data_IF_102008165197
#
_entry.id   IF_102008165197
#
_cell.length_a   1.000
_cell.length_b   1.000
_cell.length_c   1.000
_cell.angle_alpha   90.00
_cell.angle_beta   90.00
_cell.angle_gamma   90.00
#
_symmetry.space_group_name_H-M   'P 1'
#
loop_
_entity.id
_entity.type
_entity.pdbx_description
1 polymer ?
#
# COMPACT_ATOMS: atom_id res chain seq x y z
N UNK A 1 -19.86 -21.77 9.34
CA UNK A 1 -20.59 -20.34 8.99
C UNK A 1 -20.14 -19.31 8.62
N UNK A 2 -19.16 -19.02 8.99
CA UNK A 2 -18.90 -17.79 8.63
C UNK A 2 -17.94 -17.35 7.32
N UNK A 3 -17.01 -18.91 6.86
CA UNK A 3 -16.34 -18.92 5.39
C UNK A 3 -17.47 -18.94 4.56
N UNK A 4 -18.88 -19.67 4.67
CA UNK A 4 -19.86 -19.15 3.27
C UNK A 4 -20.08 -17.81 2.96
N UNK A 5 -20.29 -16.59 4.50
CA UNK A 5 -20.72 -15.44 3.79
C UNK A 5 -19.71 -14.58 3.32
N UNK A 6 -18.15 -14.70 3.72
CA UNK A 6 -17.15 -13.97 2.91
C UNK A 6 -17.04 -14.70 1.87
N UNK A 7 -17.26 -15.81 1.35
CA UNK A 7 -17.31 -16.17 -0.35
C UNK A 7 -18.17 -15.30 -0.72
N UNK A 8 -19.61 -15.25 -0.40
CA UNK A 8 -20.71 -14.61 -1.04
C UNK A 8 -20.38 -12.83 -0.81
N UNK A 9 -19.92 -12.19 0.32
CA UNK A 9 -19.24 -10.88 -0.14
C UNK A 9 -18.25 -10.66 -1.35
N UNK A 10 -17.25 -11.59 -1.50
CA UNK A 10 -16.52 -11.45 -2.50
C UNK A 10 -17.19 -11.73 -4.25
N UNK A 11 -17.93 -12.77 -4.09
CA UNK A 11 -19.39 -12.82 -5.47
C UNK A 11 -19.69 -11.42 -5.52
N UNK A 12 -20.26 -10.84 -4.45
CA UNK A 12 -21.21 -9.56 -5.14
C UNK A 12 -19.86 -8.15 -5.54
N UNK A 13 -18.89 -8.48 -5.26
CA UNK A 13 -18.40 -7.60 -5.72
C UNK A 13 -17.58 -7.48 -7.37
N UNK A 14 -17.97 -8.36 -7.27
CA UNK A 14 -17.45 -9.03 -9.08
C UNK A 14 -18.34 -8.56 -10.43
N UNK A 15 -19.44 -8.12 -10.05
CA UNK A 15 -20.70 -7.42 -11.08
C UNK A 15 -21.24 -6.74 -10.80
N UNK A 16 -20.06 -5.17 -11.79
CA UNK A 16 -20.68 -4.55 -12.76
C UNK A 16 -19.33 -3.98 -13.36
N UNK A 17 -19.52 -4.60 -14.46
CA UNK A 17 -18.48 -4.20 -15.59
C UNK A 17 -19.05 -2.97 -16.69
N UNK A 18 -18.47 -1.31 -16.30
CA UNK A 18 -18.96 -0.61 -17.34
C UNK A 18 -17.67 0.06 -17.84
N UNK A 19 -17.62 0.00 -18.71
CA UNK A 19 -16.41 0.35 -19.68
C UNK A 19 -15.95 1.48 -19.47
N UNK A 20 -14.27 2.11 -18.86
CA UNK A 20 -13.73 3.27 -19.35
C UNK A 20 -12.17 2.84 -19.64
N UNK A 21 -11.67 3.94 -20.37
CA UNK A 21 -10.19 3.71 -20.38
C UNK A 21 -9.57 4.60 -19.76
N UNK A 22 -8.27 3.86 -19.03
CA UNK A 22 -7.23 4.72 -18.02
C UNK A 22 -6.31 3.54 -17.58
N UNK A 23 -5.32 3.68 -17.58
CA UNK A 23 -4.22 3.16 -17.06
C UNK A 23 -4.04 3.89 -15.49
N UNK A 24 -4.71 3.00 -14.54
CA UNK A 24 -4.47 3.63 -12.91
C UNK A 24 -3.32 3.10 -12.41
N UNK A 25 -3.06 4.04 -12.01
CA UNK A 25 -1.58 4.32 -11.13
C UNK A 25 -1.85 4.08 -9.70
N UNK A 26 -1.33 2.65 -9.07
CA UNK A 26 -1.60 2.36 -7.85
C UNK A 26 -1.22 3.51 -7.12
N UNK A 27 -1.52 4.14 -6.03
CA UNK A 27 -1.11 5.08 -5.12
C UNK A 27 -0.09 4.94 -4.26
N UNK A 28 0.60 3.31 -4.29
CA UNK A 28 1.92 3.25 -3.35
C UNK A 28 2.61 2.88 -4.50
N UNK A 29 4.29 2.54 -4.01
CA UNK A 29 5.56 2.05 -4.82
C UNK A 29 5.19 0.72 -4.88
N UNK A 30 5.29 0.05 -3.59
CA UNK A 30 4.47 -0.96 -3.21
C UNK A 30 3.89 -0.93 -2.05
N UNK A 31 4.89 -0.82 -0.87
CA UNK A 31 4.48 -0.27 0.60
C UNK A 31 4.44 0.99 0.58
N UNK A 32 5.64 1.54 0.08
CA UNK A 32 5.55 3.04 0.56
C UNK A 32 4.84 3.85 -0.33
N UNK A 33 3.74 5.39 0.29
CA UNK A 33 3.27 6.31 -0.71
C UNK A 33 4.14 6.56 -2.00
N UNK A 34 3.39 6.26 -3.54
CA UNK A 34 3.50 7.11 -4.10
C UNK A 34 2.83 8.58 -4.38
N UNK A 35 3.98 9.80 -5.39
CA UNK A 35 3.27 10.90 -5.87
C UNK A 35 2.23 10.60 -6.63
N UNK A 36 1.53 9.58 -7.00
CA UNK A 36 0.20 9.30 -8.03
C UNK A 36 -1.21 9.52 -6.89
N UNK A 37 -1.99 10.10 -7.34
CA UNK A 37 -3.31 10.08 -6.76
C UNK A 37 -4.43 9.81 -7.63
N UNK A 38 -4.89 9.00 -7.24
CA UNK A 38 -6.17 8.15 -8.11
C UNK A 38 -6.93 8.95 -9.22
N UNK A 39 -7.36 8.39 -10.32
CA UNK A 39 -7.68 10.00 -11.15
C UNK A 39 -9.12 10.20 -10.73
N UNK A 40 -9.47 11.26 -11.16
CA UNK A 40 -10.47 12.31 -10.60
C UNK A 40 -11.99 11.35 -11.11
N UNK A 41 -12.52 11.50 -9.97
CA UNK A 41 -14.12 11.12 -9.99
C UNK A 41 -14.18 9.34 -10.16
N UNK A 42 -12.89 8.59 -9.66
CA UNK A 42 -12.88 7.59 -10.10
C UNK A 42 -12.26 6.72 -8.77
N UNK A 43 -12.85 5.37 -8.85
CA UNK A 43 -12.67 4.45 -7.37
C UNK A 43 -11.58 3.71 -7.88
N UNK A 44 -10.80 2.73 -7.07
CA UNK A 44 -9.96 1.55 -7.08
C UNK A 44 -9.71 1.11 -5.99
N UNK A 45 -10.00 -0.06 -5.86
CA UNK A 45 -9.78 -1.29 -5.12
C UNK A 45 -8.90 -1.94 -5.31
N UNK A 46 -8.26 -2.30 -3.95
CA UNK A 46 -7.13 -3.47 -3.75
C UNK A 46 -7.65 -4.29 -3.15
N UNK A 47 -7.36 -5.95 -3.13
CA UNK A 47 -7.30 -6.97 -2.31
C UNK A 47 -5.67 -7.49 -1.88
N UNK A 48 -5.35 -7.28 -0.47
CA UNK A 48 -3.97 -7.28 -0.18
C UNK A 48 -3.91 -8.76 0.81
N UNK A 49 -3.08 -9.95 0.15
CA UNK A 49 -2.48 -11.23 1.19
C UNK A 49 -1.01 -10.50 1.88
N UNK A 50 -0.93 -10.36 2.56
CA UNK A 50 0.68 -10.81 3.12
C UNK A 50 0.79 -12.42 4.22
N UNK A 51 1.58 -12.79 3.98
CA UNK A 51 2.26 -14.08 5.12
C UNK A 51 3.93 -14.00 5.53
N UNK A 52 3.71 -13.94 6.65
CA UNK A 52 5.35 -14.82 7.52
C UNK A 52 4.91 -16.01 7.59
N UNK A 53 5.56 -17.20 6.42
CA UNK A 53 5.24 -18.65 6.81
C UNK A 53 6.03 -19.22 7.60
N UNK A 54 5.67 -18.75 8.71
CA UNK A 54 5.85 -19.22 10.46
C UNK A 54 4.62 -20.10 10.76
N UNK A 55 5.11 -21.11 11.83
CA UNK A 55 3.45 -21.33 12.86
C UNK A 55 3.64 -19.82 13.71
N UNK A 56 1.90 -20.17 13.90
CA UNK A 56 1.50 -19.07 14.72
C UNK A 56 1.96 -18.63 15.88
N UNK A 57 2.28 -19.72 16.43
CA UNK A 57 3.40 -20.28 18.07
C UNK A 57 4.82 -19.42 17.51
N UNK A 58 5.38 -19.67 16.20
CA UNK A 58 6.24 -19.01 15.99
C UNK A 58 6.65 -17.87 15.36
N UNK A 59 5.31 -16.96 15.54
CA UNK A 59 5.57 -15.49 15.37
C UNK A 59 4.92 -15.75 13.94
N UNK A 60 4.32 -16.57 12.93
CA UNK A 60 3.59 -16.35 11.69
C UNK A 60 2.31 -15.77 11.44
N UNK A 61 2.41 -15.10 10.53
CA UNK A 61 0.90 -14.36 10.31
C UNK A 61 0.11 -14.28 8.80
N UNK A 62 -0.74 -14.19 8.87
CA UNK A 62 -1.59 -13.73 7.06
C UNK A 62 -2.46 -12.82 7.87
N UNK A 63 -2.20 -11.94 6.88
CA UNK A 63 -2.87 -10.60 6.83
C UNK A 63 -3.73 -10.44 5.56
N UNK A 64 -5.16 -10.18 5.63
CA UNK A 64 -5.71 -10.02 4.61
C UNK A 64 -6.10 -8.57 4.48
N UNK A 65 -5.96 -7.41 3.73
CA UNK A 65 -6.29 -6.56 3.42
C UNK A 65 -7.32 -5.74 2.16
N UNK A 66 -7.71 -4.77 2.50
CA UNK A 66 -9.09 -4.64 1.49
C UNK A 66 -8.56 -2.54 1.44
N UNK A 67 -8.53 -2.27 0.15
CA UNK A 67 -7.93 -1.10 -0.14
C UNK A 67 -9.20 -0.09 -1.00
N UNK A 68 -9.84 0.80 -0.43
CA UNK A 68 -10.67 1.09 -1.08
C UNK A 68 -10.42 3.10 -1.61
N UNK A 69 -10.65 3.35 -2.52
CA UNK A 69 -9.76 4.79 -3.17
C UNK A 69 -10.52 5.65 -3.70
N UNK A 70 -11.24 6.36 -3.32
CA UNK A 70 -11.63 7.84 -4.61
C UNK A 70 -10.67 9.08 -4.54
N UNK A 71 -10.57 8.98 -6.35
CA UNK A 71 -10.09 10.40 -6.59
C UNK A 71 -10.93 11.44 -6.26
N UNK A 72 -11.07 12.34 -5.59
CA UNK A 72 -11.51 13.72 -5.60
C UNK A 72 -11.11 14.80 -6.32
N UNK A 73 -10.04 14.30 -6.56
CA UNK A 73 -9.95 15.65 -7.69
C UNK A 73 -8.79 15.33 -8.87
N UNK A 74 -8.10 16.00 -9.81
CA UNK A 74 -6.84 15.52 -10.13
C UNK A 74 -5.66 15.90 -9.53
N UNK A 75 -5.69 16.12 -8.06
CA UNK A 75 -4.67 16.18 -7.11
C UNK A 75 -5.09 15.83 -5.61
N UNK A 76 -6.20 14.91 -5.43
CA UNK A 76 -6.50 14.71 -4.30
C UNK A 76 -7.45 13.28 -4.05
N UNK A 77 -6.53 12.68 -3.19
CA UNK A 77 -7.70 11.20 -3.09
C UNK A 77 -7.45 11.04 -1.62
N UNK A 78 -9.17 10.25 -1.55
CA UNK A 78 -9.51 9.66 0.08
C UNK A 78 -9.44 8.20 -0.02
N UNK A 79 -9.28 7.29 0.76
CA UNK A 79 -9.67 6.19 1.10
C UNK A 79 -9.94 5.72 2.64
N UNK A 80 -9.75 4.41 2.74
CA UNK A 80 -10.10 3.65 3.92
C UNK A 80 -9.23 2.34 3.44
N UNK A 81 -8.34 1.53 4.22
CA UNK A 81 -7.81 0.34 4.27
C UNK A 81 -8.48 -0.10 5.44
N UNK A 82 -8.85 -1.42 5.35
CA UNK A 82 -9.07 -2.55 6.20
C UNK A 82 -8.25 -3.96 6.26
N UNK A 83 -7.88 -4.01 7.48
CA UNK A 83 -6.86 -5.56 7.59
C UNK A 83 -7.14 -6.36 8.86
N UNK A 84 -7.15 -7.44 8.26
CA UNK A 84 -7.59 -8.81 9.20
C UNK A 84 -6.17 -9.40 9.79
N UNK A 85 -5.33 -10.12 10.41
CA UNK A 85 -4.22 -10.43 10.88
C UNK A 85 -4.77 -11.32 11.40
N UNK A 86 -4.60 -12.88 10.92
CA UNK A 86 -4.57 -14.26 11.04
C UNK A 86 -3.59 -14.26 12.16
N UNK A 87 -2.78 -14.58 13.63
CA UNK A 87 -2.14 -14.83 14.23
C UNK A 87 -2.44 -15.34 15.61
N UNK A 88 -1.55 -16.15 15.77
CA UNK A 88 -1.77 -16.31 17.91
C UNK A 88 -1.60 -15.13 18.91
N UNK A 89 -1.98 -15.24 20.07
CA UNK A 89 -3.10 -15.76 20.53
C UNK A 89 -4.43 -14.53 19.75
N UNK A 90 -4.31 -13.07 19.32
CA UNK A 90 -4.76 -13.05 18.95
C UNK A 90 -5.08 -12.53 17.27
N UNK A 91 -6.58 -11.86 16.85
CA UNK A 91 -7.01 -11.70 15.92
C UNK A 91 -7.12 -10.04 15.39
N UNK A 92 -5.95 -9.27 15.31
CA UNK A 92 -6.09 -7.50 14.83
C UNK A 92 -6.79 -7.69 13.79
N UNK A 93 -8.04 -6.95 13.96
CA UNK A 93 -8.70 -5.74 13.07
C UNK A 93 -8.51 -4.25 13.06
N UNK A 94 -8.37 -3.51 12.03
CA UNK A 94 -7.87 -2.49 12.03
C UNK A 94 -8.47 -2.02 10.45
N UNK A 95 -9.06 -0.48 10.47
CA UNK A 95 -9.12 0.37 9.55
C UNK A 95 -8.19 1.36 9.89
N UNK A 96 -8.17 1.73 8.45
CA UNK A 96 -7.17 3.09 8.48
C UNK A 96 -7.68 3.84 6.76
N UNK A 97 -8.78 4.99 7.37
CA UNK A 97 -8.54 6.06 7.33
C UNK A 97 -8.22 6.91 6.42
N UNK A 98 -7.35 7.45 5.07
CA UNK A 98 -6.24 7.68 4.78
C UNK A 98 -7.22 9.21 3.36
N UNK A 99 -5.55 10.03 3.32
CA UNK A 99 -5.92 10.86 2.28
C UNK A 99 -4.59 11.22 1.41
N UNK A 100 -4.43 11.78 0.58
CA UNK A 100 -3.58 12.18 -0.67
C UNK A 100 -3.46 13.10 -1.12
N UNK A 101 -2.85 14.48 -1.22
CA UNK A 101 -2.76 15.25 -1.70
C UNK A 101 -1.59 15.92 -2.66
N UNK A 102 -1.31 15.74 -4.06
CA UNK A 102 -0.12 16.17 -4.90
C UNK A 102 -0.21 17.73 -4.64
N UNK A 103 1.07 17.84 -4.07
CA UNK A 103 1.54 19.53 -4.50
C UNK A 103 2.12 20.22 -5.22
N UNK A 104 2.51 19.52 -6.48
CA UNK A 104 3.25 19.29 -7.35
C UNK A 104 3.51 18.85 -8.64
N UNK A 105 3.21 18.72 -9.70
CA UNK A 105 3.51 17.85 -11.16
C UNK A 105 3.98 19.14 -12.04
N UNK A 106 5.18 17.96 -12.38
CA UNK A 106 5.69 18.74 -13.40
C UNK A 106 6.28 18.00 -15.01
N UNK A 107 5.20 17.36 -15.76
CA UNK A 107 5.20 16.29 -16.26
C UNK A 107 6.51 16.10 -17.68
N UNK A 108 6.64 17.90 -18.15
CA UNK A 108 8.22 17.68 -19.14
C UNK A 108 9.32 17.78 -18.03
N UNK A 109 9.66 17.78 -17.08
CA UNK A 109 10.71 17.37 -15.89
C UNK A 109 10.44 15.89 -15.23
N UNK A 110 9.04 15.12 -15.76
CA UNK A 110 9.03 14.32 -14.65
C UNK A 110 9.19 14.26 -13.35
N UNK A 111 8.64 15.37 -12.64
CA UNK A 111 8.96 15.62 -11.40
C UNK A 111 7.17 15.94 -10.60
N UNK A 112 7.45 15.25 -9.56
CA UNK A 112 6.02 15.08 -8.50
C UNK A 112 6.56 15.72 -7.19
N UNK A 113 5.64 15.85 -6.24
CA UNK A 113 5.73 15.72 -4.71
C UNK A 113 4.26 15.78 -4.42
N UNK A 114 3.73 14.93 -3.55
CA UNK A 114 2.90 14.71 -2.44
C UNK A 114 3.67 14.60 -1.36
N UNK A 115 2.03 14.69 -0.25
CA UNK A 115 2.11 14.64 1.29
C UNK A 115 0.41 13.82 1.49
N UNK A 116 0.14 13.35 2.67
CA UNK A 116 -0.51 12.72 2.96
C UNK A 116 -0.67 11.96 4.25
N UNK A 117 -1.94 11.43 5.11
CA UNK A 117 -1.45 10.76 6.05
C UNK A 117 -2.70 9.78 5.78
N UNK A 118 -2.18 8.62 7.12
CA UNK A 118 -3.18 7.62 7.22
C UNK A 118 -3.65 7.20 8.52
N UNK A 119 -4.70 6.87 9.38
CA UNK A 119 -5.13 7.41 10.76
C UNK A 119 -5.53 5.37 11.05
N UNK A 120 -4.63 4.91 12.03
CA UNK A 120 -4.48 3.09 12.29
C UNK A 120 -5.82 3.52 13.51
N UNK A 121 -7.17 2.86 13.30
CA UNK A 121 -8.25 2.91 14.16
C UNK A 121 -8.31 1.40 14.14
N UNK A 122 -8.09 0.55 15.56
CA UNK A 122 -7.64 -0.78 16.18
C UNK A 122 -9.51 -0.87 16.56
N UNK A 123 -10.04 -2.02 15.74
CA UNK A 123 -11.28 -2.51 15.61
C UNK A 123 -11.55 -4.09 17.15
N UNK A 124 -10.24 -4.07 17.72
CA UNK A 124 -9.97 -5.32 18.28
C UNK A 124 -8.96 -5.14 19.25
N UNK A 125 -8.92 -5.44 20.37
CA UNK A 125 -7.66 -5.36 21.33
C UNK A 125 -6.50 -5.81 20.70
N UNK A 126 -6.94 -7.22 20.17
CA UNK A 126 -5.58 -8.01 19.10
C UNK A 126 -4.61 -6.64 18.03
N UNK A 127 -5.11 -5.22 17.61
CA UNK A 127 -5.06 -4.06 16.98
C UNK A 127 -4.49 -3.14 18.29
N UNK A 128 -4.60 -3.24 19.37
CA UNK A 128 -4.00 -1.98 20.14
C UNK A 128 -5.31 -1.38 21.18
N UNK A 129 -5.07 -0.51 21.43
CA UNK A 129 -6.00 0.43 22.51
C UNK A 129 -5.84 1.71 21.81
N UNK A 130 -5.29 2.03 21.16
CA UNK A 130 -5.05 3.34 20.25
C UNK A 130 -4.99 3.67 19.12
N UNK A 131 -5.85 5.10 18.84
CA UNK A 131 -6.04 5.34 17.72
C UNK A 131 -4.28 5.68 17.32
N UNK A 132 -3.47 5.72 16.02
CA UNK A 132 -2.24 6.24 15.63
C UNK A 132 -2.20 7.26 14.39
N UNK A 133 -1.60 7.55 13.94
CA UNK A 133 -1.39 8.27 12.58
C UNK A 133 0.35 8.26 12.35
N UNK A 134 0.21 7.84 10.64
CA UNK A 134 1.18 8.20 9.72
C UNK A 134 1.05 9.09 9.27
N UNK A 135 1.55 10.36 9.32
CA UNK A 135 2.08 11.25 8.11
C UNK A 135 3.11 11.31 7.11
N UNK A 136 3.01 11.68 6.03
CA UNK A 136 4.14 11.70 4.50
C UNK A 136 4.75 12.52 3.98
N UNK A 137 5.06 12.39 3.45
CA UNK A 137 5.59 13.46 1.97
C UNK A 137 6.66 12.92 1.38
N UNK A 138 6.28 12.73 0.03
CA UNK A 138 7.35 11.98 -0.83
C UNK A 138 7.59 12.59 -2.38
N UNK A 139 8.07 12.96 -2.91
CA UNK A 139 8.99 13.30 -4.04
C UNK A 139 9.39 12.29 -4.81
N UNK A 140 8.79 12.02 -6.45
CA UNK A 140 9.57 11.57 -7.32
C UNK A 140 10.07 12.33 -8.67
N UNK A 141 11.05 11.27 -9.39
CA UNK A 141 11.42 11.98 -10.42
C UNK A 141 11.15 10.43 -11.42
N UNK A 142 10.65 10.68 -12.81
CA UNK A 142 10.33 9.92 -13.72
C UNK A 142 11.50 10.38 -14.23
N UNK A 143 12.10 9.51 -15.51
CA UNK A 143 13.48 9.11 -16.46
C UNK A 143 12.28 9.14 -17.39
N UNK A 144 13.21 10.19 -18.01
CA UNK A 144 12.89 10.18 -19.78
C UNK A 144 13.23 8.52 -20.19
N UNK A 145 12.34 8.62 -21.31
CA UNK A 145 12.21 6.79 -22.12
C UNK A 145 11.13 5.51 -21.86
N UNK A 146 11.09 5.29 -22.55
CA UNK A 146 9.97 4.01 -22.63
C UNK A 146 10.13 3.39 -21.67
N UNK A 147 11.49 2.70 -21.11
CA UNK A 147 11.44 2.27 -19.58
C UNK A 147 12.31 3.41 -18.66
N UNK A 148 12.63 4.33 -19.10
CA UNK A 148 12.83 5.44 -18.15
C UNK A 148 12.41 4.85 -16.55
N UNK A 149 13.55 4.88 -15.58
CA UNK A 149 12.83 4.51 -13.83
C UNK A 149 12.16 5.64 -13.66
N UNK A 150 11.16 5.22 -12.59
CA UNK A 150 10.94 6.21 -11.47
C UNK A 150 11.91 6.28 -9.99
N UNK A 151 11.79 7.28 -9.75
CA UNK A 151 12.73 7.54 -7.83
C UNK A 151 11.92 7.89 -7.31
N UNK A 152 11.57 7.38 -6.05
CA UNK A 152 10.82 8.21 -5.05
C UNK A 152 11.30 8.35 -4.02
N UNK A 153 11.88 9.29 -3.05
CA UNK A 153 12.06 9.70 -1.91
C UNK A 153 11.15 10.59 -1.02
N UNK A 154 11.28 9.96 0.03
CA UNK A 154 10.10 10.73 1.00
C UNK A 154 10.94 10.56 2.53
N UNK A 155 9.92 11.07 3.38
CA UNK A 155 9.94 11.04 4.79
C UNK A 155 8.69 10.92 5.72
N UNK A 156 8.55 10.16 6.04
CA UNK A 156 7.41 9.95 7.26
C UNK A 156 7.35 9.86 8.59
N UNK A 157 6.40 10.62 9.10
CA UNK A 157 6.34 10.50 11.29
C UNK A 157 5.09 9.92 11.19
N UNK A 158 5.10 9.17 12.69
CA UNK A 158 4.73 8.54 13.48
C UNK A 158 3.78 8.85 14.44
N UNK A 159 2.68 9.03 14.78
CA UNK A 159 1.91 10.01 15.36
C UNK A 159 0.89 9.18 16.98
N UNK A 160 1.25 9.41 17.88
CA UNK A 160 0.28 8.76 18.24
C UNK A 160 1.35 7.66 19.63
N UNK A 161 0.73 7.11 20.39
CA UNK A 161 1.54 5.63 21.00
C UNK A 161 2.17 4.54 20.06
N UNK A 162 2.89 4.26 20.50
CA UNK A 162 3.49 3.23 19.75
C UNK A 162 5.09 2.48 20.74
N UNK A 163 5.19 1.36 20.10
CA UNK A 163 5.88 0.77 21.11
C UNK A 163 7.40 1.41 22.05
N UNK A 164 7.66 0.98 22.85
CA UNK A 164 8.84 1.88 23.20
C UNK A 164 10.05 1.14 22.94
N UNK A 165 11.01 2.38 21.83
CA UNK A 165 12.47 2.26 21.62
C UNK A 165 11.84 2.00 19.85
N UNK A 166 10.18 1.95 19.62
CA UNK A 166 10.52 2.28 18.24
C UNK A 166 10.76 3.76 17.43
N UNK A 167 10.96 3.29 16.53
CA UNK A 167 11.49 4.93 15.60
C UNK A 167 10.26 5.27 15.12
N UNK A 168 9.87 6.80 15.81
CA UNK A 168 8.78 7.55 15.38
C UNK A 168 8.93 8.64 14.18
N UNK A 169 10.07 8.33 13.24
CA UNK A 169 10.29 9.04 12.11
C UNK A 169 11.38 8.10 11.55
N UNK A 170 10.99 8.28 10.21
CA UNK A 170 11.79 7.70 9.19
C UNK A 170 12.09 8.39 7.14
N UNK A 171 12.93 8.08 6.71
CA UNK A 171 12.95 8.11 5.15
C UNK A 171 12.19 6.76 4.57
N UNK A 172 12.23 7.16 3.22
CA UNK A 172 11.42 6.17 2.30
C UNK A 172 12.11 6.47 0.81
N UNK A 173 12.19 5.48 0.62
CA UNK A 173 13.32 5.36 -0.86
C UNK A 173 11.86 4.27 -1.23
N UNK A 174 11.84 4.75 -2.49
CA UNK A 174 11.18 3.55 -3.86
C UNK A 174 12.19 3.84 -5.53
N UNK A 175 11.76 2.34 -5.98
CA UNK A 175 12.46 2.56 -7.38
C UNK A 175 11.26 1.68 -8.38
N UNK A 176 10.95 2.00 -9.07
CA UNK A 176 10.34 1.45 -9.96
C UNK A 176 10.56 1.15 -11.77
N UNK A 177 10.89 0.05 -12.06
CA UNK A 177 12.10 -0.11 -13.55
C UNK A 177 10.67 -0.49 -14.38
N UNK A 178 10.50 -0.24 -15.55
CA UNK A 178 9.48 -0.70 -16.66
C UNK A 178 10.39 -1.51 -17.18
N UNK A 179 10.22 -3.19 -17.00
CA UNK A 179 11.02 -3.85 -18.29
C UNK A 179 9.97 -3.86 -19.43
N UNK A 180 8.68 -4.32 -19.28
CA UNK A 180 7.96 -4.44 -20.79
C UNK A 180 7.00 -3.26 -20.43
N UNK A 181 5.65 -3.25 -21.39
CA UNK A 181 4.66 -2.48 -20.94
C UNK A 181 3.86 -2.98 -20.09
N UNK A 182 4.15 -4.25 -19.29
CA UNK A 182 2.76 -5.12 -18.12
C UNK A 182 3.86 -5.84 -17.40
N UNK A 183 5.16 -5.36 -17.27
CA UNK A 183 5.93 -5.84 -16.13
C UNK A 183 6.51 -4.89 -15.62
N UNK A 184 6.72 -4.40 -14.43
CA UNK A 184 7.83 -3.59 -13.78
C UNK A 184 8.04 -4.16 -12.66
N UNK A 185 9.49 -4.14 -12.56
CA UNK A 185 10.75 -4.06 -11.40
C UNK A 185 9.75 -2.88 -10.65
N UNK A 186 9.74 -3.78 -9.11
CA UNK A 186 9.35 -2.38 -8.42
C UNK A 186 10.25 -2.93 -6.58
N UNK A 187 10.66 -1.84 -6.20
CA UNK A 187 11.33 -2.04 -4.90
C UNK A 187 11.10 -0.65 -4.30
N UNK A 188 10.87 -0.85 -2.59
CA UNK A 188 11.03 0.10 -1.86
C UNK A 188 11.50 0.00 -0.41
N UNK A 189 12.01 1.00 0.66
CA UNK A 189 12.50 0.81 1.44
C UNK A 189 12.14 1.54 2.73
N UNK A 190 11.25 1.84 3.79
CA UNK A 190 11.23 2.59 4.56
C UNK A 190 12.23 2.34 5.92
N UNK A 191 12.45 3.42 6.36
CA UNK A 191 13.53 3.46 7.12
C UNK A 191 13.09 3.18 8.70
N UNK A 192 13.83 2.77 9.82
CA UNK A 192 13.49 2.42 11.57
C UNK A 192 13.22 1.21 12.04
N UNK A 193 13.10 1.15 12.98
CA UNK A 193 12.73 0.46 14.01
C UNK A 193 11.44 -0.18 14.49
N UNK A 194 10.52 -0.14 13.58
CA UNK A 194 9.29 0.00 13.77
C UNK A 194 8.49 -0.83 12.60
N UNK A 195 7.18 -1.23 12.65
CA UNK A 195 6.01 -1.93 11.66
C UNK A 195 6.40 -1.46 10.09
N UNK A 196 6.91 -0.69 10.31
CA UNK A 196 7.10 0.18 8.77
C UNK A 196 7.88 -0.25 8.51
N UNK A 197 8.61 -0.18 8.60
CA UNK A 197 10.90 -0.78 8.93
C UNK A 197 11.10 -2.34 7.80
N UNK A 198 11.27 -1.83 6.84
CA UNK A 198 11.40 -2.73 5.68
C UNK A 198 12.10 -2.63 4.41
N UNK A 199 12.27 -3.30 3.67
CA UNK A 199 12.74 -3.22 2.34
C UNK A 199 11.77 -4.13 1.57
N UNK A 200 11.38 -3.94 0.29
CA UNK A 200 10.66 -5.03 -0.54
C UNK A 200 11.16 -4.92 -1.59
N UNK A 201 11.46 -6.26 -2.53
CA UNK A 201 11.75 -6.78 -4.07
C UNK A 201 10.56 -7.01 -4.36
N UNK A 202 10.32 -6.67 -5.43
CA UNK A 202 9.04 -7.32 -6.26
C UNK A 202 8.95 -7.07 -7.90
N UNK A 203 7.45 -7.09 -8.54
CA UNK A 203 7.07 -6.91 -9.42
C UNK A 203 5.24 -6.16 -9.67
N UNK A 204 5.22 -5.78 -10.51
CA UNK A 204 3.93 -5.31 -10.91
C UNK A 204 3.71 -5.65 -12.35
N UNK A 205 2.17 -6.26 -12.46
CA UNK A 205 2.16 -6.87 -13.30
C UNK A 205 0.50 -5.95 -14.05
N UNK A 206 0.70 -6.07 -15.29
CA UNK A 206 -0.72 -5.11 -15.86
C UNK A 206 -1.40 -6.05 -16.37
N UNK A 207 -2.74 -6.54 -15.57
CA UNK A 207 -3.19 -7.71 -15.72
C UNK A 207 -4.23 -7.08 -17.54
N UNK A 208 -4.64 -6.35 -17.06
CA UNK A 208 -5.69 -5.02 -17.93
C UNK A 208 -5.54 -3.70 -18.20
N UNK A 209 -6.37 -3.66 -18.51
CA UNK A 209 -6.45 -1.96 -18.41
C UNK A 209 -6.68 -0.95 -17.46
N UNK A 210 -7.49 -2.22 -16.66
CA UNK A 210 -7.99 -1.52 -15.07
C UNK A 210 -7.36 -2.14 -14.30
N UNK A 211 -6.40 -3.15 -14.15
CA UNK A 211 -5.77 -4.47 -13.29
C UNK A 211 -4.90 -4.67 -12.96
N UNK A 212 -4.13 -4.66 -11.78
CA UNK A 212 -2.91 -4.50 -12.14
C UNK A 212 -2.46 -5.42 -10.44
N UNK A 213 -1.70 -6.76 -10.60
CA UNK A 213 -0.88 -7.45 -9.36
C UNK A 213 0.28 -7.20 -9.15
N UNK A 214 0.21 -6.98 -7.82
CA UNK A 214 2.06 -6.72 -7.28
C UNK A 214 2.37 -8.13 -6.39
N UNK A 215 3.01 -8.68 -6.81
CA UNK A 215 3.61 -9.53 -5.70
C UNK A 215 5.25 -9.52 -5.65
N UNK A 216 5.78 -9.85 -4.28
CA UNK A 216 6.61 -9.45 -3.54
C UNK A 216 7.46 -9.95 -2.54
N UNK A 217 8.58 -9.39 -1.99
CA UNK A 217 8.67 -10.31 -1.11
C UNK A 217 9.63 -8.84 0.14
N UNK A 218 9.21 -9.00 1.52
CA UNK A 218 9.60 -7.50 2.40
C UNK A 218 10.83 -8.55 3.16
N UNK A 219 11.72 -7.66 3.78
CA UNK A 219 12.49 -8.27 4.58
C UNK A 219 12.91 -6.73 5.48
N UNK A 220 12.24 -7.48 6.91
CA UNK A 220 12.01 -6.23 8.12
C UNK A 220 13.65 -5.80 8.37
N UNK A 221 13.26 -4.73 8.91
CA UNK A 221 14.65 -3.82 9.13
C UNK A 221 15.52 -4.30 10.93
N UNK A 222 14.54 -4.92 11.57
CA UNK A 222 14.57 -5.77 12.53
C UNK A 222 14.78 -7.13 12.71
N UNK A 223 15.31 -7.79 11.12
CA UNK A 223 15.29 -9.08 11.33
C UNK A 223 14.20 -10.09 10.83
N UNK A 224 14.38 -11.42 10.65
CA UNK A 224 13.23 -12.61 9.98
C UNK A 224 11.81 -12.24 10.27
N UNK A 225 11.50 -11.92 11.80
CA UNK A 225 10.16 -11.64 12.18
C UNK A 225 9.21 -10.79 11.21
N UNK A 226 9.48 -9.60 10.78
CA UNK A 226 9.25 -8.69 10.05
C UNK A 226 8.98 -9.36 8.19
N UNK A 227 9.71 -10.30 8.20
CA UNK A 227 9.77 -10.96 6.51
C UNK A 227 8.48 -11.51 5.89
N UNK A 228 8.17 -10.70 4.99
CA UNK A 228 6.79 -11.30 4.45
C UNK A 228 6.87 -11.70 3.30
N UNK A 229 5.93 -12.75 2.75
CA UNK A 229 5.44 -12.20 1.33
C UNK A 229 4.05 -11.65 0.84
N UNK A 230 4.28 -10.65 -0.01
CA UNK A 230 2.99 -10.06 -0.32
C UNK A 230 2.14 -10.29 -1.46
N UNK A 231 1.17 -10.25 -1.96
CA UNK A 231 0.51 -10.17 -3.20
C UNK A 231 -0.84 -9.00 -2.85
N UNK A 232 -0.77 -8.46 -4.00
CA UNK A 232 -2.19 -7.11 -3.60
C UNK A 232 -2.37 -7.13 -5.35
N UNK A 233 -3.93 -7.32 -5.52
CA UNK A 233 -4.92 -7.02 -6.65
C UNK A 233 -5.38 -5.83 -6.91
N UNK A 234 -5.12 -4.90 -7.50
CA UNK A 234 -5.67 -3.68 -7.68
C UNK A 234 -6.71 -3.78 -8.85
N UNK A 235 -7.71 -3.28 -9.07
CA UNK A 235 -9.02 -2.55 -10.34
C UNK A 235 -9.45 -1.32 -9.56
N UNK A 236 -9.56 -0.21 -11.32
CA UNK A 236 -9.77 0.85 -11.18
C UNK A 236 -11.37 0.72 -12.15
N UNK A 237 -12.19 1.34 -11.32
CA UNK A 237 -13.73 1.47 -12.15
C UNK A 237 -14.46 2.90 -11.97
#
# INVERSE_FOLDING_TARGET
MIKLRLLKILSLIAFTMATFHGASAQSTVFNIPSTDVQTAHRWYVEADFMAHFSSFESGGYRLYGSRLVYGMSKRAEIGVNAFFVETAPAEPVEIQPNFKFRLYENEEKGLAAAAGALVFVPLTQGAGNHTRALAYSVVSKNMKGSHGPRFTAGAYALIGPFEEGASRRGLMLGYEQPITKKLTFVTDWSSGNNDFGYVVAGAGIVLSRKSVLYVGYNVGNQGRANNSFGVFYGYSF
#
